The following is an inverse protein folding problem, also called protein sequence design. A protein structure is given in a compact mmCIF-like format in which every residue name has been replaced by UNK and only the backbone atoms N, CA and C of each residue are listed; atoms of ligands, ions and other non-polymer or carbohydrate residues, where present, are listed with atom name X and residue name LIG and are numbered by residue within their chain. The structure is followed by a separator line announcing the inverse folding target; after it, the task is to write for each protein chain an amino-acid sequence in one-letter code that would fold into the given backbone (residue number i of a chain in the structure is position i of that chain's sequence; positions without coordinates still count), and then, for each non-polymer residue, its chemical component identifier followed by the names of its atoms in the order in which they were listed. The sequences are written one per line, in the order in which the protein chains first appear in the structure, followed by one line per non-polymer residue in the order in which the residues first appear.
data_IF_265682769126
#
_entry.id   IF_265682769126
#
_cell.length_a   1.000
_cell.length_b   1.000
_cell.length_c   1.000
_cell.angle_alpha   90.00
_cell.angle_beta   90.00
_cell.angle_gamma   90.00
#
_symmetry.space_group_name_H-M   'P 1'
#
loop_
_entity.id
_entity.type
_entity.pdbx_description
1 polymer ?
#
# COMPACT_ATOMS: atom_id res chain seq x y z
N UNK A 1 20.30 -15.05 10.86
CA UNK A 1 19.44 -15.03 9.37
C UNK A 1 18.93 -14.79 8.80
N UNK A 2 19.41 -14.49 7.33
CA UNK A 2 18.56 -13.55 6.40
C UNK A 2 17.09 -13.54 6.21
N UNK A 3 16.70 -12.17 6.25
CA UNK A 3 15.06 -11.97 6.05
C UNK A 3 14.69 -12.50 4.75
N UNK A 4 13.38 -13.09 4.46
CA UNK A 4 12.59 -13.55 3.33
C UNK A 4 12.76 -12.15 2.64
N UNK A 5 12.49 -10.88 2.75
CA UNK A 5 13.18 -10.30 1.51
C UNK A 5 14.38 -9.08 1.49
N UNK A 6 15.69 -10.15 1.80
CA UNK A 6 17.16 -9.34 1.93
C UNK A 6 17.61 -9.57 0.37
N UNK A 7 17.76 -8.22 0.09
CA UNK A 7 18.31 -7.44 -1.37
C UNK A 7 17.16 -6.97 -2.11
N UNK A 8 15.86 -7.24 -1.73
CA UNK A 8 14.46 -6.69 -2.61
C UNK A 8 14.02 -4.83 -2.11
N UNK A 9 13.78 -4.71 -3.51
CA UNK A 9 13.68 -3.13 -3.46
C UNK A 9 12.53 -2.78 -3.28
N UNK A 10 11.66 -2.25 -2.10
CA UNK A 10 9.73 -2.93 -2.15
C UNK A 10 9.68 -1.08 -2.10
N UNK A 11 8.76 -0.47 -2.71
CA UNK A 11 7.92 0.99 -2.57
C UNK A 11 6.93 0.74 -2.18
N UNK A 12 6.20 1.58 -0.92
CA UNK A 12 4.86 1.60 -0.17
C UNK A 12 4.55 2.93 -0.39
N UNK A 13 3.31 3.07 -0.51
CA UNK A 13 2.45 4.19 -0.63
C UNK A 13 1.60 4.48 0.32
N UNK A 14 1.57 5.79 0.46
CA UNK A 14 0.95 6.04 1.88
C UNK A 14 1.37 5.33 3.42
N UNK A 15 2.65 5.48 3.00
CA UNK A 15 3.63 5.25 3.94
C UNK A 15 4.09 5.22 5.46
N UNK A 16 3.81 6.73 5.72
CA UNK A 16 4.36 7.88 6.91
C UNK A 16 3.64 7.03 8.19
N UNK A 17 2.20 6.66 8.06
CA UNK A 17 1.60 6.40 9.28
C UNK A 17 0.58 5.18 9.02
N UNK A 18 0.26 5.01 10.32
CA UNK A 18 -0.69 3.66 10.23
C UNK A 18 0.21 2.12 9.07
N UNK A 19 -1.17 1.25 8.94
CA UNK A 19 -0.58 0.36 7.72
C UNK A 19 0.20 0.50 6.80
N UNK A 20 0.72 1.47 6.18
CA UNK A 20 1.46 1.81 5.34
C UNK A 20 3.12 2.02 6.42
N UNK A 21 3.39 2.88 7.08
CA UNK A 21 4.43 2.73 7.70
C UNK A 21 4.38 1.44 8.89
N UNK A 22 3.68 0.66 9.46
CA UNK A 22 4.14 -0.88 9.82
C UNK A 22 4.69 -1.66 8.52
N UNK A 23 4.23 -1.66 7.16
CA UNK A 23 4.65 -2.20 6.05
C UNK A 23 6.25 -1.83 6.06
N UNK A 24 5.73 -0.88 5.93
CA UNK A 24 7.77 -0.31 5.31
C UNK A 24 8.87 -0.57 6.58
N UNK A 25 7.58 -0.16 7.39
CA UNK A 25 9.34 -0.64 8.67
C UNK A 25 9.21 -2.49 8.73
N UNK A 26 8.23 -3.05 8.56
CA UNK A 26 8.64 -4.96 8.77
C UNK A 26 9.02 -5.41 7.57
N UNK A 27 9.03 -4.82 6.27
CA UNK A 27 10.14 -4.74 5.03
C UNK A 27 11.19 -4.35 5.34
N UNK A 28 11.93 -3.31 5.58
CA UNK A 28 13.25 -3.39 5.98
C UNK A 28 13.65 -4.08 6.97
N UNK A 29 12.51 -4.49 8.43
CA UNK A 29 13.07 -5.54 9.20
C UNK A 29 13.72 -6.90 8.43
N UNK A 30 12.81 -7.28 7.42
CA UNK A 30 13.58 -8.29 6.86
C UNK A 30 14.09 -8.48 5.65
N UNK A 31 15.03 -7.21 5.54
CA UNK A 31 16.19 -6.96 4.29
C UNK A 31 15.88 -6.14 3.54
N UNK A 32 14.65 -5.60 3.32
CA UNK A 32 14.48 -4.95 2.50
C UNK A 32 14.70 -3.63 1.75
N UNK A 33 14.93 -3.00 1.12
CA UNK A 33 15.39 -1.37 0.78
C UNK A 33 14.39 -0.94 0.76
N UNK A 34 13.73 0.42 1.09
CA UNK A 34 12.28 0.62 1.32
C UNK A 34 12.35 2.30 0.44
N UNK A 35 11.39 2.39 -0.22
CA UNK A 35 11.36 3.89 -0.73
C UNK A 35 10.16 4.01 0.38
N UNK A 36 9.70 4.65 0.97
CA UNK A 36 8.65 5.10 1.46
C UNK A 36 8.15 6.57 0.85
N UNK A 37 6.92 6.06 0.59
CA UNK A 37 5.96 7.41 -0.04
C UNK A 37 4.52 7.52 0.52
N UNK A 38 4.92 9.49 0.56
CA UNK A 38 4.10 9.90 1.26
C UNK A 38 3.33 11.46 1.13
N UNK A 39 2.67 12.03 0.62
CA UNK A 39 2.32 13.36 -0.05
C UNK A 39 2.37 14.25 1.76
N UNK A 40 2.22 13.84 2.35
CA UNK A 40 2.08 14.78 4.11
C UNK A 40 0.81 15.21 3.99
N UNK A 41 -0.46 14.56 3.41
CA UNK A 41 -1.64 15.71 3.52
C UNK A 41 -2.27 15.08 5.13
N UNK A 42 -3.35 15.97 5.29
CA UNK A 42 -4.15 15.60 6.46
C UNK A 42 -5.11 13.95 6.08
N UNK A 43 -5.80 13.87 7.47
CA UNK A 43 -6.71 12.88 7.11
C UNK A 43 -8.38 12.66 6.00
N UNK A 44 -8.55 14.35 5.70
CA UNK A 44 -9.46 14.74 4.41
C UNK A 44 -8.70 14.69 3.10
N UNK A 45 -7.96 14.39 2.96
CA UNK A 45 -7.01 14.46 1.80
C UNK A 45 -6.26 16.27 1.47
N UNK A 46 -6.81 17.09 2.29
CA UNK A 46 -6.18 18.22 2.21
C UNK A 46 -4.66 18.65 2.47
N UNK A 47 -3.87 19.34 1.49
CA UNK A 47 -2.20 19.34 2.33
C UNK A 47 -2.21 20.00 3.23
N UNK A 48 -1.16 18.83 3.47
CA UNK A 48 -0.61 19.77 4.90
C UNK A 48 0.72 21.00 4.57
N UNK A 49 1.26 21.13 5.19
CA UNK A 49 2.22 22.56 5.19
C UNK A 49 3.36 21.71 3.82
N UNK A 50 3.65 22.53 2.93
CA UNK A 50 4.03 22.37 1.25
C UNK A 50 5.67 22.41 2.15
N UNK A 51 6.24 22.67 3.19
CA UNK A 51 7.13 22.68 3.55
C UNK A 51 7.76 21.58 3.97
N UNK A 52 6.40 20.53 4.56
CA UNK A 52 6.65 19.12 4.91
C UNK A 52 6.85 18.45 3.95
N UNK A 53 6.62 18.49 2.90
CA UNK A 53 6.44 17.39 1.72
C UNK A 53 6.93 15.89 1.90
N UNK A 54 8.28 16.10 2.11
CA UNK A 54 8.80 14.83 3.11
C UNK A 54 9.08 14.55 4.25
N UNK A 55 8.26 15.27 5.02
CA UNK A 55 8.40 15.10 6.31
C UNK A 55 8.04 14.37 7.05
N UNK A 56 6.91 13.80 6.73
CA UNK A 56 6.04 12.43 7.40
C UNK A 56 7.07 11.10 6.89
N UNK A 57 7.15 10.75 5.43
CA UNK A 57 8.13 10.08 4.91
C UNK A 57 9.49 9.96 5.57
N UNK A 58 10.20 11.33 5.78
CA UNK A 58 11.04 11.16 6.17
C UNK A 58 11.78 10.54 7.77
N UNK A 59 10.25 11.03 8.55
CA UNK A 59 10.58 10.22 10.01
C UNK A 59 10.30 9.14 9.53
N UNK A 60 10.09 8.10 8.52
CA UNK A 60 9.84 6.65 8.81
C UNK A 60 11.26 6.23 8.28
N UNK A 61 12.02 7.21 7.57
CA UNK A 61 13.21 6.68 6.35
C UNK A 61 14.00 6.86 7.78
N UNK A 62 14.24 7.86 8.50
CA UNK A 62 15.07 7.73 9.51
C UNK A 62 15.08 6.62 10.85
N UNK A 63 13.80 6.49 11.10
CA UNK A 63 13.65 5.39 11.72
C UNK A 63 13.84 4.00 11.24
N UNK A 64 13.76 3.77 9.99
CA UNK A 64 14.01 2.29 9.60
C UNK A 64 16.05 2.55 9.55
N UNK A 65 16.23 3.51 9.05
CA UNK A 65 17.89 3.78 9.20
C UNK A 65 18.38 3.36 10.97
N UNK A 66 17.84 4.64 11.24
CA UNK A 66 18.04 3.91 12.88
C UNK A 66 18.08 2.33 13.59
N UNK A 67 17.53 1.34 12.71
CA UNK A 67 17.27 0.14 12.87
C UNK A 67 18.31 -0.58 11.98
N UNK A 68 18.94 -0.15 11.47
CA UNK A 68 19.87 -0.63 10.98
C UNK A 68 19.44 -0.89 9.12
N UNK A 69 18.18 -0.58 8.93
CA UNK A 69 17.54 -0.55 7.62
C UNK A 69 18.08 0.75 6.09
N UNK A 70 17.96 -0.34 4.84
CA UNK A 70 18.41 1.09 4.14
C UNK A 70 16.81 1.63 3.41
N UNK A 71 16.62 3.22 3.76
CA UNK A 71 15.71 3.67 2.76
C UNK A 71 15.56 5.03 2.31
N UNK A 72 14.44 5.40 1.40
CA UNK A 72 14.54 6.81 0.79
C UNK A 72 13.22 6.98 0.59
N UNK A 73 13.23 8.88 1.28
CA UNK A 73 11.53 9.43 1.00
C UNK A 73 11.43 9.92 -0.24
N UNK A 74 10.07 9.77 -0.59
CA UNK A 74 9.32 10.34 -1.90
C UNK A 74 8.24 11.00 -1.61
N UNK A 75 7.86 12.21 -2.22
CA UNK A 75 6.84 12.86 -1.81
C UNK A 75 5.79 13.65 -2.84
N UNK A 76 6.07 12.64 -3.76
CA UNK A 76 5.07 12.85 -5.27
C UNK A 76 3.57 11.94 -5.05
N UNK A 77 3.17 13.06 -5.50
CA UNK A 77 1.70 12.65 -5.99
C UNK A 77 1.31 11.46 -6.90
N UNK A 78 0.95 10.57 -5.84
CA UNK A 78 0.61 8.90 -6.98
C UNK A 78 -0.07 8.92 -7.85
N UNK A 79 -1.32 10.17 -7.63
CA UNK A 79 -2.67 9.75 -8.43
C UNK A 79 -2.52 11.20 -9.93
N UNK A 80 -1.23 11.35 -9.90
CA UNK A 80 -0.60 12.01 -11.17
C UNK A 80 0.73 11.02 -11.96
N UNK A 81 0.25 11.25 -12.93
CA UNK A 81 1.21 10.65 -13.69
C UNK A 81 2.66 11.07 -13.63
N UNK A 82 3.05 12.14 -13.55
CA UNK A 82 4.72 12.55 -13.14
C UNK A 82 5.07 12.34 -11.62
N UNK A 83 4.11 12.05 -10.63
CA UNK A 83 4.26 11.49 -9.44
C UNK A 83 4.60 9.66 -9.39
N UNK A 84 3.72 8.93 -9.87
CA UNK A 84 3.62 7.71 -9.81
C UNK A 84 5.13 7.55 -10.99
N UNK A 85 5.55 7.85 -11.80
CA UNK A 85 6.42 7.84 -12.85
C UNK A 85 7.74 8.07 -11.89
N UNK A 86 7.73 9.23 -10.80
CA UNK A 86 8.88 10.02 -10.45
C UNK A 86 9.31 8.31 -9.16
N UNK A 87 8.03 8.08 -9.04
CA UNK A 87 7.87 6.74 -7.76
C UNK A 87 9.00 5.85 -8.29
N UNK A 88 8.64 5.46 -9.38
CA UNK A 88 9.67 3.71 -9.83
C UNK A 88 11.10 4.61 -9.98
N UNK A 89 11.23 5.80 -10.46
CA UNK A 89 12.63 6.21 -11.04
C UNK A 89 13.28 6.53 -9.78
N UNK A 90 12.55 6.68 -8.40
CA UNK A 90 13.50 6.76 -7.19
C UNK A 90 14.10 5.58 -6.56
N UNK A 91 13.35 4.68 -7.23
CA UNK A 91 13.47 3.15 -6.32
C UNK A 91 14.61 2.78 -7.57
N UNK A 92 14.59 2.72 -8.79
CA UNK A 92 16.01 2.60 -9.96
C UNK A 92 17.07 3.30 -9.52
N UNK A 93 16.67 4.71 -9.01
CA UNK A 93 18.14 5.51 -9.09
C UNK A 93 18.50 5.71 -7.71
N UNK A 94 18.14 5.30 -7.13
CA UNK A 94 18.86 4.90 -5.54
C UNK A 94 19.13 3.45 -5.21
N UNK A 95 18.38 2.49 -5.82
CA UNK A 95 18.65 1.06 -5.50
C UNK A 95 19.16 0.21 -6.84
N UNK A 96 18.58 0.90 -7.78
CA UNK A 96 19.27 0.19 -8.90
C UNK A 96 17.69 -1.06 -9.35
N UNK A 97 16.81 -0.87 -8.65
CA UNK A 97 15.58 -2.01 -8.95
C UNK A 97 14.58 -1.65 -8.38
N UNK A 98 13.62 -2.37 -9.25
CA UNK A 98 12.21 -2.67 -8.35
C UNK A 98 11.85 -3.71 -7.79
N UNK A 99 11.38 -4.35 -6.81
CA UNK A 99 10.44 -5.56 -6.76
C UNK A 99 9.61 -5.63 -5.93
N UNK A 100 8.89 -4.89 -5.42
CA UNK A 100 7.94 -5.01 -4.86
C UNK A 100 6.84 -3.53 -4.77
N UNK A 101 5.87 -3.52 -5.49
CA UNK A 101 4.61 -2.66 -4.83
C UNK A 101 3.81 -2.83 -3.93
N UNK A 102 3.65 -1.89 -3.51
CA UNK A 102 2.47 -2.09 -2.30
C UNK A 102 1.70 -0.68 -2.38
N UNK A 103 0.70 -0.65 -3.07
CA UNK A 103 -0.34 0.20 -3.02
C UNK A 103 -1.10 0.36 -1.81
N UNK A 104 -0.90 1.37 -1.05
CA UNK A 104 -1.51 1.26 0.27
C UNK A 104 -2.39 2.84 0.63
N UNK A 105 -1.89 3.68 0.02
CA UNK A 105 -2.24 5.37 0.04
C UNK A 105 -4.02 5.44 -0.04
N UNK A 106 -4.62 6.11 1.00
CA UNK A 106 -5.68 6.39 0.84
C UNK A 106 -6.20 7.23 2.14
N UNK A 107 -7.30 7.67 1.70
CA UNK A 107 -7.90 8.43 2.62
C UNK A 107 -9.54 8.24 2.94
N UNK A 108 -10.38 8.75 3.94
CA UNK A 108 -11.62 8.74 3.87
C UNK A 108 -12.56 10.05 3.73
N UNK A 109 -13.35 10.25 2.78
CA UNK A 109 -14.54 11.67 3.09
C UNK A 109 -16.03 10.39 3.16
N UNK A 110 -16.42 10.31 4.04
CA UNK A 110 -17.67 9.05 4.64
C UNK A 110 -18.62 10.13 4.51
N UNK A 111 -20.08 10.16 3.74
CA UNK A 111 -20.75 10.73 3.79
C UNK A 111 -22.21 9.36 3.36
N UNK A 112 -23.73 9.56 3.86
CA UNK A 112 -24.64 8.85 3.15
C UNK A 112 -24.42 9.11 1.65
N UNK A 113 -24.83 8.40 1.36
CA UNK A 113 -25.15 8.51 -0.44
C UNK A 113 -25.79 9.62 -0.41
N UNK A 114 -27.15 9.58 -0.46
CA UNK A 114 -27.72 10.73 -0.29
C UNK A 114 -27.17 12.20 -0.29
N UNK A 115 -26.30 12.31 0.21
CA UNK A 115 -25.48 13.72 1.00
C UNK A 115 -23.82 13.33 0.07
N UNK A 116 -23.25 12.74 -0.60
CA UNK A 116 -22.29 12.70 -1.14
C UNK A 116 -22.12 13.36 -2.49
N UNK A 117 -21.35 14.28 -2.13
CA UNK A 117 -20.92 15.41 -3.40
C UNK A 117 -19.70 15.04 -4.18
N UNK A 118 -20.24 15.22 -5.49
CA UNK A 118 -19.06 14.86 -6.58
C UNK A 118 -17.29 14.98 -6.31
N UNK A 119 -17.58 16.08 -5.31
CA UNK A 119 -16.28 16.65 -4.93
C UNK A 119 -15.87 15.66 -3.52
N UNK A 120 -16.33 14.73 -3.31
CA UNK A 120 -15.88 13.71 -1.67
C UNK A 120 -15.50 12.60 -3.49
N UNK A 121 -16.55 12.19 -3.89
CA UNK A 121 -16.47 11.08 -4.76
C UNK A 121 -15.30 10.88 -5.31
N UNK A 122 -15.04 12.44 -6.30
CA UNK A 122 -13.69 12.31 -7.32
C UNK A 122 -12.59 12.26 -6.08
N UNK A 123 -12.39 12.88 -5.08
CA UNK A 123 -11.31 13.02 -4.72
C UNK A 123 -11.19 11.46 -4.03
N UNK A 124 -11.95 10.60 -3.69
CA UNK A 124 -11.96 9.33 -3.55
C UNK A 124 -11.42 8.62 -4.47
N UNK A 125 -12.00 8.48 -5.09
CA UNK A 125 -11.47 7.43 -6.46
C UNK A 125 -10.39 8.72 -7.29
N UNK A 126 -9.88 9.29 -6.97
CA UNK A 126 -8.67 9.90 -7.49
C UNK A 126 -7.55 9.09 -6.51
N UNK A 127 -7.52 9.23 -5.32
CA UNK A 127 -6.71 8.51 -4.46
C UNK A 127 -6.78 7.22 -4.71
N UNK A 128 -7.62 6.89 -4.40
CA UNK A 128 -7.70 4.79 -4.21
C UNK A 128 -7.52 4.05 -5.44
N UNK A 129 -8.72 4.67 -6.17
CA UNK A 129 -8.17 3.78 -7.40
C UNK A 129 -7.32 4.03 -8.60
N UNK A 130 -7.29 5.49 -8.64
CA UNK A 130 -6.61 6.30 -9.57
C UNK A 130 -4.86 6.42 -9.27
N UNK A 131 -4.76 6.45 -8.03
CA UNK A 131 -3.66 6.31 -7.19
C UNK A 131 -2.94 4.90 -7.07
N UNK A 132 -3.48 4.11 -7.22
CA UNK A 132 -3.22 2.20 -7.32
C UNK A 132 -2.93 2.01 -8.77
N UNK A 133 -3.93 2.66 -9.46
CA UNK A 133 -3.60 2.39 -11.48
C UNK A 133 -2.37 2.82 -11.78
N UNK A 134 -2.17 3.91 -11.23
CA UNK A 134 -0.69 5.10 -11.98
C UNK A 134 0.42 4.16 -11.89
N UNK A 135 0.74 3.92 -10.51
CA UNK A 135 1.94 2.74 -9.86
C UNK A 135 2.40 1.66 -9.92
N UNK A 136 1.24 1.49 -10.45
CA UNK A 136 0.96 0.01 -11.32
C UNK A 136 1.28 -0.16 -12.55
N UNK A 137 0.57 0.53 -13.28
CA UNK A 137 1.01 1.43 -14.92
C UNK A 137 2.96 1.52 -15.00
N UNK A 138 2.98 2.21 -13.91
CA UNK A 138 4.28 2.27 -14.40
C UNK A 138 5.57 1.65 -14.10
N UNK A 139 5.34 0.38 -13.03
CA UNK A 139 6.26 -0.51 -12.51
C UNK A 139 5.98 -1.51 -13.48
N UNK A 140 4.36 -1.76 -13.76
CA UNK A 140 4.26 -2.60 -14.93
C UNK A 140 5.25 -2.88 -16.08
N UNK A 141 5.50 -0.96 -16.65
CA UNK A 141 5.54 -0.71 -18.17
C UNK A 141 7.39 -1.11 -17.62
N UNK A 142 8.04 -0.55 -16.48
CA UNK A 142 9.49 -1.50 -16.04
C UNK A 142 9.83 -2.58 -16.14
N UNK A 143 8.72 -3.61 -15.20
CA UNK A 143 8.88 -5.13 -15.51
C UNK A 143 9.25 -5.62 -17.10
N UNK A 144 8.18 -5.20 -17.67
CA UNK A 144 8.09 -5.72 -19.18
C UNK A 144 9.03 -5.62 -20.04
N UNK A 145 9.87 -4.34 -19.64
CA UNK A 145 11.00 -4.21 -20.39
C UNK A 145 12.43 -4.85 -20.12
N UNK A 146 12.33 -4.66 -18.56
CA UNK A 146 13.21 -6.05 -18.01
C UNK A 146 13.07 -7.33 -18.79
N UNK A 147 11.69 -7.78 -18.79
CA UNK A 147 11.51 -9.08 -19.21
C UNK A 147 11.51 -9.04 -20.60
N UNK A 148 11.58 -8.07 -21.38
CA UNK A 148 11.85 -8.28 -22.42
C UNK A 148 13.17 -7.94 -23.44
N UNK A 149 14.01 -7.68 -21.70
CA UNK A 149 15.60 -7.38 -22.33
C UNK A 149 16.44 -8.83 -21.55
N UNK A 150 15.15 -9.50 -21.38
CA UNK A 150 15.97 -11.09 -20.86
C UNK A 150 16.37 -11.17 -19.46
N UNK A 151 16.24 -10.30 -18.44
CA UNK A 151 15.99 -10.30 -16.76
C UNK A 151 14.69 -10.54 -16.47
N UNK A 152 14.51 -11.69 -15.89
CA UNK A 152 13.23 -12.02 -15.89
C UNK A 152 12.61 -11.63 -14.35
N UNK A 153 12.21 -10.60 -14.26
CA UNK A 153 11.78 -9.99 -12.86
C UNK A 153 10.66 -11.47 -12.14
N UNK A 154 11.64 -11.20 -10.39
CA UNK A 154 10.29 -12.07 -9.62
C UNK A 154 9.89 -11.28 -8.58
N UNK A 155 8.61 -9.80 -9.46
CA UNK A 155 8.02 -9.33 -9.43
C UNK A 155 6.47 -9.18 -8.47
N UNK A 156 6.21 -9.05 -7.05
CA UNK A 156 5.22 -8.61 -6.73
C UNK A 156 4.39 -7.04 -6.55
N UNK A 157 3.29 -7.78 -6.52
CA UNK A 157 2.49 -6.21 -6.35
C UNK A 157 1.48 -6.68 -5.40
N UNK A 158 1.13 -5.68 -3.96
CA UNK A 158 -0.07 -5.74 -3.01
C UNK A 158 -0.79 -4.47 -3.59
N UNK A 159 -1.69 -4.91 -3.75
CA UNK A 159 -2.60 -3.73 -3.75
C UNK A 159 -3.75 -3.57 -2.37
N UNK A 160 -3.85 -2.55 -1.88
CA UNK A 160 -4.82 -2.57 -0.56
C UNK A 160 -6.67 -2.62 -0.84
N UNK A 161 -7.09 -3.08 -0.94
CA UNK A 161 -8.72 -3.03 -0.64
C UNK A 161 -9.47 -2.57 0.17
N UNK A 162 -10.49 -3.40 1.04
CA UNK A 162 -11.20 -3.52 2.32
C UNK A 162 -12.24 -4.31 2.13
N UNK A 163 -12.90 -4.59 3.30
CA UNK A 163 -14.17 -5.28 3.74
C UNK A 163 -15.41 -4.03 2.82
N UNK A 164 -15.21 -3.26 2.87
CA UNK A 164 -16.11 -2.15 2.28
C UNK A 164 -16.15 -2.34 0.74
N UNK A 165 -14.74 -2.82 -0.18
CA UNK A 165 -14.80 -3.25 -1.23
C UNK A 165 -15.22 -4.58 -1.47
N UNK A 166 -15.54 -5.53 -0.54
CA UNK A 166 -16.28 -7.07 -1.10
C UNK A 166 -17.44 -6.47 -0.53
N UNK A 167 -17.97 -5.80 0.27
CA UNK A 167 -18.96 -6.09 0.89
C UNK A 167 -20.11 -5.04 1.10
N UNK A 168 -19.71 -3.85 0.75
CA UNK A 168 -20.49 -2.25 1.14
C UNK A 168 -20.08 -2.03 2.33
N UNK A 169 -19.98 -0.84 2.88
CA UNK A 169 -20.23 -0.15 4.12
C UNK A 169 -21.20 1.58 4.02
N UNK A 170 -21.99 1.19 4.97
CA UNK A 170 -22.44 2.13 4.94
C UNK A 170 -22.07 3.55 5.35
N UNK A 171 -22.59 4.60 4.28
CA UNK A 171 -22.03 5.77 4.56
C UNK A 171 -20.96 6.00 3.82
N UNK A 172 -20.21 4.65 2.75
CA UNK A 172 -19.21 5.11 2.50
C UNK A 172 -18.76 4.48 1.12
N UNK A 173 -20.43 5.20 0.06
CA UNK A 173 -20.18 5.00 -1.35
C UNK A 173 -18.96 5.08 -1.96
N UNK A 174 -18.57 6.10 -1.51
CA UNK A 174 -17.20 6.44 -2.64
C UNK A 174 -15.79 5.27 -2.52
N UNK A 175 -15.80 5.00 -1.38
CA UNK A 175 -15.13 4.58 -0.69
C UNK A 175 -15.07 3.13 -1.46
N UNK A 176 -16.17 2.09 -0.98
CA UNK A 176 -16.32 1.27 -1.43
C UNK A 176 -16.17 0.78 -2.69
N UNK A 177 -16.87 1.53 -3.59
CA UNK A 177 -16.77 1.89 -4.80
C UNK A 177 -15.46 1.87 -5.46
N UNK A 178 -14.13 2.53 -4.70
CA UNK A 178 -12.96 2.52 -5.21
C UNK A 178 -12.13 1.45 -4.95
N UNK A 179 -12.70 0.53 -3.57
CA UNK A 179 -12.29 -0.74 -3.24
C UNK A 179 -12.43 -1.93 -3.94
N UNK A 180 -13.46 -1.68 -4.12
CA UNK A 180 -13.99 -2.86 -5.39
C UNK A 180 -13.56 -2.63 -6.34
N UNK A 181 -13.29 -1.18 -7.03
CA UNK A 181 -12.76 -1.22 -8.43
C UNK A 181 -11.16 -1.97 -8.39
N UNK A 182 -10.30 -1.48 -6.88
CA UNK A 182 -8.87 -2.08 -6.85
C UNK A 182 -8.86 -3.61 -7.29
N UNK A 183 -9.78 -4.08 -6.76
CA UNK A 183 -10.30 -5.43 -6.61
C UNK A 183 -10.00 -6.02 -8.35
N UNK A 184 -10.93 -5.65 -9.08
CA UNK A 184 -11.37 -5.76 -10.47
C UNK A 184 -9.57 -5.58 -11.21
N UNK A 185 -8.84 -4.37 -10.77
CA UNK A 185 -7.74 -3.78 -11.35
C UNK A 185 -6.98 -5.08 -11.29
N UNK A 186 -6.87 -5.41 -9.86
CA UNK A 186 -5.90 -6.48 -9.09
C UNK A 186 -5.89 -7.93 -10.31
N UNK A 187 -7.08 -8.15 -10.53
CA UNK A 187 -7.70 -9.56 -11.26
C UNK A 187 -6.99 -9.24 -12.90
N UNK A 188 -7.00 -8.16 -13.44
CA UNK A 188 -6.80 -7.58 -14.86
C UNK A 188 -4.95 -7.73 -14.69
N UNK A 189 -4.92 -6.96 -13.68
CA UNK A 189 -2.91 -7.18 -13.89
C UNK A 189 -2.37 -8.43 -13.59
N UNK A 190 -2.85 -8.93 -12.61
CA UNK A 190 -2.43 -10.51 -12.39
C UNK A 190 -2.38 -11.25 -13.85
N UNK A 191 -3.39 -11.01 -15.20
CA UNK A 191 -3.56 -11.95 -15.95
C UNK A 191 -2.90 -11.31 -16.44
N UNK A 192 -2.46 -10.17 -17.30
CA UNK A 192 -1.87 -9.38 -17.78
C UNK A 192 0.06 -9.43 -17.77
N UNK A 193 0.00 -9.27 -16.15
CA UNK A 193 1.32 -9.21 -15.78
C UNK A 193 2.28 -10.89 -15.66
N UNK A 194 1.37 -11.21 -15.82
CA UNK A 194 2.18 -13.03 -15.24
C UNK A 194 3.29 -13.46 -16.00
N UNK A 195 2.57 -13.29 -17.52
CA UNK A 195 3.58 -14.09 -18.15
C UNK A 195 5.17 -12.84 -18.16
N UNK A 196 5.17 -12.05 -17.51
CA UNK A 196 6.23 -11.12 -17.58
C UNK A 196 6.84 -10.80 -16.28
N UNK A 197 6.73 -12.56 -15.38
CA UNK A 197 7.21 -13.00 -13.53
C UNK A 197 6.41 -11.90 -12.97
N UNK A 198 5.33 -10.87 -12.77
CA UNK A 198 5.02 -10.32 -12.16
C UNK A 198 3.57 -11.32 -11.43
N UNK A 199 3.37 -10.72 -10.16
CA UNK A 199 2.42 -11.29 -9.58
C UNK A 199 1.86 -10.29 -8.48
N UNK A 200 0.64 -10.04 -8.67
CA UNK A 200 -0.56 -9.20 -8.37
C UNK A 200 -1.57 -10.04 -7.51
N UNK A 201 -1.57 -9.32 -5.80
CA UNK A 201 -2.38 -9.73 -5.29
C UNK A 201 -2.99 -8.67 -4.20
N UNK A 202 -4.25 -8.94 -4.03
CA UNK A 202 -4.72 -7.56 -3.06
C UNK A 202 -5.13 -8.22 -1.55
N UNK A 203 -4.98 -7.23 -0.54
CA UNK A 203 -5.53 -7.59 0.80
C UNK A 203 -6.47 -6.57 1.24
N UNK A 204 -7.62 -6.91 1.96
CA UNK A 204 -8.49 -6.44 2.55
C UNK A 204 -8.33 -6.24 4.35
N UNK A 205 -7.61 -5.55 4.80
CA UNK A 205 -6.95 -5.67 6.02
C UNK A 205 -8.24 -4.99 7.04
N UNK A 206 -8.34 -5.42 8.43
CA UNK A 206 -8.91 -4.90 9.49
C UNK A 206 -7.94 -4.39 10.18
N UNK A 207 -7.57 -3.23 11.07
CA UNK A 207 -6.76 -2.60 11.41
C UNK A 207 -7.07 -1.26 12.02
N UNK A 208 -6.47 -1.30 13.24
CA UNK A 208 -6.73 0.74 13.79
C UNK A 208 -5.81 1.29 13.21
N UNK A 209 -6.45 2.45 12.54
CA UNK A 209 -5.71 3.39 11.97
C UNK A 209 -6.49 4.91 12.17
N UNK A 210 -5.99 5.84 11.66
CA UNK A 210 -6.34 7.08 12.11
C UNK A 210 -8.18 7.00 11.42
N UNK A 211 -8.00 6.38 10.30
CA UNK A 211 -9.35 6.60 9.15
C UNK A 211 -10.50 5.78 10.55
N UNK A 212 -9.92 4.25 10.96
CA UNK A 212 -11.01 3.21 11.17
C UNK A 212 -11.65 4.01 12.73
N UNK A 213 -10.20 4.23 13.39
CA UNK A 213 -10.65 5.09 15.03
C UNK A 213 -11.59 6.24 14.66
N UNK A 214 -11.78 7.14 14.02
CA UNK A 214 -12.95 8.14 13.90
C UNK A 214 -14.05 7.34 13.40
N UNK A 215 -14.51 5.91 12.77
CA UNK A 215 -15.42 5.64 12.27
C UNK A 215 -16.18 4.56 13.10
N UNK A 216 -14.91 3.53 13.72
CA UNK A 216 -15.66 2.81 14.82
C UNK A 216 -14.80 2.73 16.18
N UNK A 217 -14.61 3.37 16.66
CA UNK A 217 -13.66 4.19 17.91
C UNK A 217 -14.27 2.63 19.13
N UNK A 218 -15.14 2.05 19.32
CA UNK A 218 -15.18 1.44 20.13
C UNK A 218 -14.50 -0.13 20.14
N UNK A 219 -14.72 -0.24 18.58
CA UNK A 219 -14.20 -1.68 18.07
C UNK A 219 -12.74 -1.36 17.77
N UNK A 220 -12.05 -0.21 17.55
CA UNK A 220 -10.84 0.14 17.48
C UNK A 220 -10.21 -0.05 18.44
N UNK A 221 -10.70 0.33 19.92
CA UNK A 221 -10.30 0.15 21.32
C UNK A 221 -8.62 -0.25 21.41
N UNK A 222 -7.55 0.12 21.77
CA UNK A 222 -6.53 -0.54 22.34
C UNK A 222 -6.76 -1.22 23.60
N UNK A 223 -6.24 -2.52 23.99
CA UNK A 223 -6.38 -3.63 25.40
C UNK A 223 -5.65 -2.70 26.18
N UNK A 224 -6.15 -2.40 27.57
CA UNK A 224 -5.55 -1.34 28.27
C UNK A 224 -4.61 -2.09 29.53
N UNK A 225 -4.42 -3.88 29.30
CA UNK A 225 -3.95 -4.58 30.48
C UNK A 225 -2.35 -5.44 29.44
N UNK A 226 -1.64 -4.45 28.37
CA UNK A 226 -0.88 -5.07 27.66
C UNK A 226 -0.96 -6.40 27.09
N UNK A 227 -2.54 -6.96 26.46
CA UNK A 227 -2.97 -7.97 25.63
C UNK A 227 -2.91 -7.64 24.42
N UNK A 228 -3.01 -8.76 23.68
CA UNK A 228 -2.54 -8.24 22.33
C UNK A 228 -3.97 -7.74 21.89
N UNK A 229 -3.10 -7.13 21.13
CA UNK A 229 -3.54 -5.60 20.46
C UNK A 229 -4.25 -6.45 19.25
N UNK A 230 -5.50 -6.84 18.72
CA UNK A 230 -5.95 -7.64 17.80
C UNK A 230 -6.48 -6.22 16.57
N UNK A 231 -6.21 -5.59 16.95
CA UNK A 231 -6.02 -4.10 15.97
C UNK A 231 -4.89 -3.11 15.28
N UNK A 232 -3.56 -3.63 15.99
CA UNK A 232 -2.50 -3.15 15.48
C UNK A 232 -1.99 -3.15 14.17
N UNK A 233 -1.91 -2.39 13.26
CA UNK A 233 -1.83 -2.26 11.92
C UNK A 233 -0.19 -3.09 11.84
N UNK A 234 0.69 -3.41 12.54
CA UNK A 234 1.40 -4.18 13.05
C UNK A 234 0.71 -6.33 12.16
N UNK A 235 -0.05 -6.51 13.14
CA UNK A 235 -0.61 -7.77 12.47
C UNK A 235 -1.21 -7.97 11.11
N UNK A 236 -0.88 -6.76 10.32
CA UNK A 236 -1.31 -7.00 9.01
C UNK A 236 -0.34 -7.54 8.04
N UNK A 237 0.86 -6.48 8.35
CA UNK A 237 2.22 -6.60 8.08
C UNK A 237 2.91 -8.07 7.58
N UNK A 238 2.76 -8.91 8.23
CA UNK A 238 3.61 -10.31 8.04
C UNK A 238 2.88 -10.79 7.07
N UNK A 239 1.50 -10.99 6.25
CA UNK A 239 1.23 -10.90 4.90
C UNK A 239 1.26 -10.13 4.34
N UNK A 240 1.63 -8.96 4.36
CA UNK A 240 2.09 -7.84 2.74
C UNK A 240 3.27 -8.16 2.75
N UNK A 241 4.33 -8.54 3.96
CA UNK A 241 5.61 -8.93 3.36
C UNK A 241 5.87 -10.33 2.79
N UNK A 242 4.92 -11.22 3.07
CA UNK A 242 5.47 -12.51 2.82
C UNK A 242 4.48 -12.41 1.17
N UNK A 243 3.57 -11.79 0.70
CA UNK A 243 2.92 -11.41 -0.88
C UNK A 243 4.17 -10.65 -1.33
N UNK A 244 4.87 -9.89 -0.91
CA UNK A 244 6.24 -9.20 -1.25
C UNK A 244 7.42 -9.99 -1.47
N UNK A 245 7.56 -11.01 -0.91
CA UNK A 245 8.67 -11.77 -1.04
C UNK A 245 8.82 -13.14 -2.00
N UNK A 246 9.93 -13.48 -2.31
CA UNK A 246 9.95 -14.46 -3.41
C UNK A 246 9.11 -15.93 -2.86
N UNK A 247 9.10 -16.05 -1.46
CA UNK A 247 8.35 -17.22 -0.43
C UNK A 247 6.89 -17.61 -1.21
N UNK A 248 5.96 -16.04 -1.91
CA UNK A 248 4.64 -16.14 -2.54
C UNK A 248 5.08 -16.65 -3.72
N UNK A 249 6.43 -17.35 -4.25
CA UNK A 249 6.23 -17.54 -5.75
C UNK A 249 4.90 -18.44 -6.22
N UNK A 250 3.89 -18.38 -7.46
CA UNK A 250 2.71 -18.43 -7.66
C UNK A 250 1.16 -18.42 -7.03
N UNK A 251 1.79 -17.30 -6.38
CA UNK A 251 0.40 -16.69 -5.61
C UNK A 251 -0.11 -15.75 -6.13
N UNK A 252 -0.93 -15.81 -6.99
CA UNK A 252 -1.48 -14.47 -7.74
C UNK A 252 -2.84 -14.48 -8.13
N UNK A 253 -3.79 -12.98 -8.25
CA UNK A 253 -4.84 -13.05 -8.83
C UNK A 253 -5.91 -13.32 -7.34
N UNK A 254 -4.99 -13.12 -6.50
CA UNK A 254 -5.82 -13.45 -4.78
C UNK A 254 -6.16 -12.12 -3.77
N UNK A 255 -7.10 -12.68 -3.59
CA UNK A 255 -7.97 -11.02 -2.30
C UNK A 255 -7.68 -11.91 -1.10
N UNK A 256 -6.94 -11.54 -0.34
CA UNK A 256 -6.58 -11.88 1.38
C UNK A 256 -7.43 -10.99 2.36
N UNK A 257 -8.37 -11.37 2.95
CA UNK A 257 -8.85 -10.53 4.23
C UNK A 257 -7.71 -10.77 5.64
N UNK A 258 -7.47 -9.98 5.97
CA UNK A 258 -6.25 -10.03 7.37
C UNK A 258 -6.60 -9.30 8.40
N UNK A 259 -6.96 -10.09 9.83
CA UNK A 259 -7.69 -9.38 10.81
C UNK A 259 -7.20 -10.45 12.22
N UNK A 260 -6.84 -9.59 13.27
CA UNK A 260 -6.29 -10.41 14.52
C UNK A 260 -5.68 -11.60 14.31
N UNK A 261 -4.37 -11.20 13.17
CA UNK A 261 -3.40 -12.13 13.02
C UNK A 261 -4.07 -13.56 13.00
N UNK A 262 -5.46 -13.31 12.20
CA UNK A 262 -6.07 -14.23 10.77
C UNK A 262 -5.59 -13.88 9.62
N UNK A 263 -5.46 -14.35 8.58
CA UNK A 263 -5.50 -14.68 7.29
C UNK A 263 -6.55 -15.71 6.66
N UNK A 264 -7.49 -15.08 5.85
CA UNK A 264 -8.77 -15.80 5.18
C UNK A 264 -8.70 -15.74 3.56
N UNK A 265 -8.54 -16.14 2.64
CA UNK A 265 -8.53 -16.22 1.46
C UNK A 265 -10.15 -16.28 1.11
N UNK A 266 -10.71 -14.83 -0.23
CA UNK A 266 -11.80 -14.69 -0.26
C UNK A 266 -12.32 -15.31 -1.48
#
# INVERSE_FOLDING_TARGET
VAGICEGRVVVVTGAARGLGRAHALAFAAEGARVVVNDLGVALDGTHGDPNTSTGPAQQVVDEIRALGGEAVAHGGDIATTEGAASLVTTALDAFGRLDTLVNNAGFLRDRMLVNLDEDDWDAVMRVHLKGHFLPLKHASAHWRAEAKAGRAPQARVVNTSSGAGLLGSVGQGNYSAAKAGILGLTFVAAAEMGRYGVQVNAIAPAARTRMTERTFAEAMAAPEDGAFDAMAPENVSPLVVWLGADDSAGVTGRVFEAEAGRVSLM
#
